data_IF_465564399140
#
_entry.id   IF_465564399140
#
_cell.length_a   1.000
_cell.length_b   1.000
_cell.length_c   1.000
_cell.angle_alpha   90.00
_cell.angle_beta   90.00
_cell.angle_gamma   90.00
#
_symmetry.space_group_name_H-M   'P 1'
#
loop_
_entity.id
_entity.type
_entity.pdbx_description
1 polymer ?
2 non-polymer ?
3 non-polymer ?
4 water ?
#
# COMPACT_ATOMS: atom_id res chain seq x y z
N UNK A 15 -10.22 -11.74 6.67
CA UNK A 15 -9.63 -10.73 7.59
C UNK A 15 -8.29 -10.15 7.09
N UNK A 16 -7.48 -10.98 6.42
CA UNK A 16 -6.17 -10.55 5.89
C UNK A 16 -6.07 -10.69 4.37
N UNK A 17 -5.54 -9.67 3.71
CA UNK A 17 -5.38 -9.65 2.26
C UNK A 17 -3.92 -9.40 1.88
N UNK A 18 -3.20 -10.47 1.55
CA UNK A 18 -1.81 -10.33 1.17
C UNK A 18 -1.76 -10.10 -0.33
N UNK A 19 -1.44 -8.87 -0.73
CA UNK A 19 -1.42 -8.51 -2.14
C UNK A 19 -0.53 -9.38 -3.02
N UNK A 20 0.73 -9.58 -2.63
CA UNK A 20 1.60 -10.42 -3.45
C UNK A 20 0.97 -11.78 -3.68
N UNK A 21 0.36 -12.33 -2.62
CA UNK A 21 -0.30 -13.62 -2.67
C UNK A 21 -1.46 -13.59 -3.67
N UNK A 22 -2.17 -12.46 -3.72
CA UNK A 22 -3.30 -12.30 -4.63
C UNK A 22 -2.92 -12.08 -6.09
N UNK A 23 -1.74 -11.52 -6.35
CA UNK A 23 -1.30 -11.28 -7.73
C UNK A 23 -0.93 -12.58 -8.44
N UNK A 24 -0.78 -13.66 -7.69
CA UNK A 24 -0.43 -14.94 -8.27
C UNK A 24 0.99 -15.35 -7.96
N UNK A 25 1.45 -16.42 -8.60
CA UNK A 25 2.79 -16.94 -8.40
C UNK A 25 3.86 -16.07 -9.06
N UNK A 26 4.98 -15.86 -8.35
CA UNK A 26 6.08 -15.05 -8.86
C UNK A 26 6.92 -15.86 -9.83
N UNK A 27 6.37 -16.09 -11.02
CA UNK A 27 7.01 -16.88 -12.07
C UNK A 27 8.16 -16.15 -12.74
N UNK A 28 8.98 -16.90 -13.49
CA UNK A 28 10.12 -16.30 -14.19
C UNK A 28 9.55 -15.27 -15.16
N UNK A 29 10.02 -14.02 -15.06
CA UNK A 29 9.52 -12.96 -15.91
C UNK A 29 8.18 -12.42 -15.44
N UNK A 30 7.97 -12.42 -14.13
CA UNK A 30 6.72 -11.94 -13.53
C UNK A 30 6.85 -10.51 -13.01
N UNK A 31 8.04 -9.93 -13.17
CA UNK A 31 8.29 -8.58 -12.71
C UNK A 31 8.92 -8.51 -11.33
N UNK A 32 9.09 -9.65 -10.68
CA UNK A 32 9.68 -9.68 -9.34
C UNK A 32 10.57 -10.89 -9.09
N UNK A 33 11.47 -10.76 -8.12
CA UNK A 33 12.41 -11.82 -7.77
C UNK A 33 12.36 -12.19 -6.28
N UNK A 34 12.15 -13.47 -5.99
CA UNK A 34 12.09 -13.94 -4.60
C UNK A 34 13.43 -13.79 -3.88
N UNK A 35 13.39 -13.17 -2.69
CA UNK A 35 14.59 -12.96 -1.88
C UNK A 35 14.25 -13.11 -0.39
N UNK A 36 15.16 -12.67 0.48
CA UNK A 36 14.94 -12.78 1.93
C UNK A 36 14.42 -11.49 2.57
N UNK A 37 13.58 -11.65 3.58
CA UNK A 37 13.01 -10.52 4.29
C UNK A 37 13.09 -10.71 5.79
N UNK A 38 12.74 -9.69 6.60
CA UNK A 38 12.77 -9.79 8.07
C UNK A 38 11.97 -10.97 8.60
N UNK A 39 10.86 -11.30 7.94
CA UNK A 39 10.03 -12.44 8.32
C UNK A 39 10.60 -13.63 7.53
N UNK A 40 11.32 -14.53 8.22
CA UNK A 40 11.93 -15.71 7.60
C UNK A 40 10.96 -16.80 7.15
N UNK A 41 9.73 -16.77 7.66
CA UNK A 41 8.72 -17.77 7.29
C UNK A 41 7.71 -17.20 6.28
N UNK A 42 8.15 -16.21 5.52
CA UNK A 42 7.31 -15.56 4.51
C UNK A 42 8.18 -15.02 3.38
N UNK A 43 7.69 -15.08 2.13
CA UNK A 43 8.42 -14.61 0.96
C UNK A 43 8.61 -13.10 0.82
N UNK A 44 9.78 -12.71 0.31
CA UNK A 44 10.11 -11.32 0.06
C UNK A 44 10.33 -11.18 -1.45
N UNK A 45 10.09 -10.00 -2.00
CA UNK A 45 10.24 -9.80 -3.44
C UNK A 45 10.95 -8.52 -3.85
N UNK A 46 12.08 -8.68 -4.54
CA UNK A 46 12.83 -7.54 -5.04
C UNK A 46 12.14 -7.15 -6.34
N UNK A 47 11.73 -5.88 -6.46
CA UNK A 47 11.03 -5.44 -7.65
C UNK A 47 11.98 -5.24 -8.83
N UNK A 48 11.73 -5.98 -9.91
CA UNK A 48 12.57 -5.87 -11.10
C UNK A 48 11.88 -5.06 -12.21
N UNK A 49 10.56 -5.24 -12.35
CA UNK A 49 9.76 -4.49 -13.33
C UNK A 49 8.30 -4.58 -12.89
N UNK A 50 7.89 -3.58 -12.11
CA UNK A 50 6.55 -3.50 -11.55
C UNK A 50 5.43 -3.61 -12.58
N UNK A 51 5.66 -3.10 -13.78
CA UNK A 51 4.65 -3.16 -14.84
C UNK A 51 4.27 -4.59 -15.22
N UNK A 52 5.18 -5.53 -15.00
CA UNK A 52 4.93 -6.93 -15.33
C UNK A 52 4.17 -7.69 -14.23
N UNK A 53 4.16 -7.15 -13.02
CA UNK A 53 3.44 -7.79 -11.92
C UNK A 53 1.96 -7.71 -12.22
N UNK A 54 1.28 -8.86 -12.30
CA UNK A 54 -0.15 -8.83 -12.61
C UNK A 54 -1.03 -8.15 -11.56
N UNK A 55 -2.14 -7.54 -12.02
CA UNK A 55 -3.03 -6.87 -11.09
C UNK A 55 -3.79 -7.89 -10.26
N UNK A 56 -4.27 -7.45 -9.09
CA UNK A 56 -5.05 -8.32 -8.24
C UNK A 56 -6.30 -8.64 -9.05
N UNK A 57 -6.72 -9.92 -9.07
CA UNK A 57 -7.92 -10.33 -9.81
C UNK A 57 -9.14 -9.52 -9.36
N UNK A 58 -10.00 -9.18 -10.31
CA UNK A 58 -11.23 -8.42 -10.03
C UNK A 58 -12.04 -8.96 -8.83
N UNK A 59 -12.33 -10.26 -8.84
CA UNK A 59 -13.13 -10.85 -7.76
C UNK A 59 -12.49 -10.71 -6.38
N UNK A 60 -11.18 -10.89 -6.31
CA UNK A 60 -10.46 -10.78 -5.03
C UNK A 60 -10.40 -9.32 -4.57
N UNK A 61 -10.35 -8.39 -5.51
CA UNK A 61 -10.31 -6.96 -5.18
C UNK A 61 -11.66 -6.57 -4.59
N UNK A 62 -12.74 -7.14 -5.14
CA UNK A 62 -14.09 -6.86 -4.66
C UNK A 62 -14.24 -7.18 -3.17
N UNK A 63 -13.59 -8.25 -2.71
CA UNK A 63 -13.63 -8.61 -1.28
C UNK A 63 -13.01 -7.43 -0.51
N UNK A 64 -11.90 -6.90 -1.03
CA UNK A 64 -11.21 -5.78 -0.40
C UNK A 64 -12.10 -4.55 -0.32
N UNK A 65 -12.74 -4.20 -1.44
CA UNK A 65 -13.64 -3.05 -1.50
C UNK A 65 -14.73 -3.19 -0.45
N UNK A 66 -15.39 -4.36 -0.44
CA UNK A 66 -16.46 -4.59 0.52
C UNK A 66 -15.94 -4.49 1.95
N UNK A 67 -14.75 -5.01 2.22
CA UNK A 67 -14.21 -4.93 3.56
C UNK A 67 -13.95 -3.46 3.94
N UNK A 68 -13.40 -2.69 3.01
CA UNK A 68 -13.12 -1.27 3.25
C UNK A 68 -14.39 -0.49 3.52
N UNK A 69 -15.41 -0.74 2.70
CA UNK A 69 -16.70 -0.07 2.87
C UNK A 69 -17.31 -0.36 4.24
N UNK A 70 -17.11 -1.58 4.74
CA UNK A 70 -17.65 -1.99 6.02
C UNK A 70 -16.90 -1.40 7.23
N UNK A 71 -15.57 -1.38 7.16
CA UNK A 71 -14.77 -0.85 8.25
C UNK A 71 -14.61 0.66 8.20
N UNK A 72 -15.02 1.26 7.08
CA UNK A 72 -14.88 2.70 6.86
C UNK A 72 -13.40 3.02 6.84
N UNK A 73 -12.61 2.09 6.30
CA UNK A 73 -11.19 2.29 6.25
C UNK A 73 -10.45 0.98 6.21
N UNK A 74 -9.23 0.99 6.74
CA UNK A 74 -8.42 -0.22 6.72
C UNK A 74 -7.14 -0.08 7.50
N UNK A 75 -6.45 -1.21 7.63
CA UNK A 75 -5.16 -1.26 8.28
C UNK A 75 -4.25 -1.87 7.21
N UNK A 76 -3.21 -1.13 6.83
CA UNK A 76 -2.26 -1.59 5.80
C UNK A 76 -0.91 -1.87 6.46
N UNK A 77 -0.41 -3.08 6.28
CA UNK A 77 0.88 -3.48 6.82
C UNK A 77 1.85 -3.65 5.68
N UNK A 78 3.11 -3.27 5.90
CA UNK A 78 4.15 -3.42 4.88
C UNK A 78 5.55 -3.37 5.44
N UNK A 79 6.40 -4.24 4.91
CA UNK A 79 7.80 -4.27 5.27
C UNK A 79 8.47 -3.88 3.97
N UNK A 80 9.36 -2.89 4.03
CA UNK A 80 10.01 -2.43 2.81
C UNK A 80 11.46 -2.04 2.98
N UNK A 81 12.24 -2.32 1.95
CA UNK A 81 13.66 -1.97 1.91
C UNK A 81 13.72 -1.16 0.64
N UNK A 82 13.72 0.15 0.79
CA UNK A 82 13.69 1.07 -0.34
C UNK A 82 14.99 1.82 -0.60
N UNK A 84 17.46 4.71 -1.24
CA UNK A 84 17.52 6.07 -0.72
C UNK A 84 17.15 7.16 -1.72
N UNK A 85 16.42 8.16 -1.23
CA UNK A 85 16.01 9.32 -2.04
C UNK A 85 15.23 9.00 -3.31
N UNK A 86 14.40 7.96 -3.26
CA UNK A 86 13.58 7.62 -4.40
C UNK A 86 12.11 7.67 -3.99
N UNK A 87 11.26 7.94 -4.97
CA UNK A 87 9.83 7.94 -4.72
C UNK A 87 9.33 6.58 -5.21
N UNK A 88 8.84 5.78 -4.27
CA UNK A 88 8.35 4.44 -4.58
C UNK A 88 6.89 4.17 -4.19
N UNK A 89 6.06 3.83 -5.18
CA UNK A 89 4.66 3.52 -4.94
C UNK A 89 4.53 2.14 -4.29
N UNK A 90 3.85 2.07 -3.15
CA UNK A 90 3.66 0.80 -2.48
C UNK A 90 2.47 0.11 -3.11
N UNK A 91 1.39 0.86 -3.25
CA UNK A 91 0.13 0.34 -3.83
C UNK A 91 -0.59 1.47 -4.54
N UNK A 92 -1.37 1.11 -5.55
CA UNK A 92 -2.14 2.09 -6.31
C UNK A 92 -3.36 1.41 -6.92
N UNK A 93 -4.44 2.18 -7.07
CA UNK A 93 -5.67 1.70 -7.70
C UNK A 93 -5.72 2.47 -9.04
N UNK A 94 -5.35 1.81 -10.12
CA UNK A 94 -5.35 2.47 -11.42
C UNK A 94 -6.62 2.21 -12.18
N UNK A 95 -7.11 3.24 -12.86
CA UNK A 95 -8.33 3.08 -13.62
C UNK A 95 -8.03 2.19 -14.82
N UNK A 96 -9.02 1.38 -15.20
CA UNK A 96 -8.89 0.48 -16.33
C UNK A 96 -8.79 1.20 -17.67
N UNK A 97 -9.35 2.41 -17.75
CA UNK A 97 -9.31 3.20 -18.98
C UNK A 97 -7.98 3.95 -19.18
N UNK A 98 -7.05 3.75 -18.23
CA UNK A 98 -5.73 4.36 -18.28
C UNK A 98 -5.66 5.87 -18.02
N UNK A 99 -6.77 6.47 -17.61
CA UNK A 99 -6.79 7.91 -17.35
C UNK A 99 -6.01 8.33 -16.11
N UNK A 100 -5.77 7.39 -15.20
CA UNK A 100 -5.01 7.71 -14.00
C UNK A 100 -5.29 6.81 -12.83
N UNK A 101 -4.85 7.23 -11.65
CA UNK A 101 -5.05 6.46 -10.42
C UNK A 101 -6.09 7.15 -9.56
N UNK A 102 -6.91 6.34 -8.88
CA UNK A 102 -7.95 6.83 -7.99
C UNK A 102 -7.44 6.88 -6.54
N UNK A 103 -6.37 6.13 -6.25
CA UNK A 103 -5.79 6.09 -4.91
C UNK A 103 -4.38 5.54 -5.00
N UNK A 104 -3.51 6.01 -4.12
CA UNK A 104 -2.15 5.51 -4.08
C UNK A 104 -1.47 5.86 -2.75
N UNK A 105 -0.51 5.03 -2.38
CA UNK A 105 0.28 5.21 -1.17
C UNK A 105 1.73 5.19 -1.66
N UNK A 106 2.37 6.34 -1.55
CA UNK A 106 3.73 6.48 -2.03
C UNK A 106 4.71 6.83 -0.94
N UNK A 107 5.77 6.02 -0.83
CA UNK A 107 6.83 6.28 0.13
C UNK A 107 7.74 7.28 -0.59
N UNK A 108 7.59 8.56 -0.26
CA UNK A 108 8.35 9.62 -0.90
C UNK A 108 9.69 9.82 -0.19
N UNK A 109 10.74 9.23 -0.75
CA UNK A 109 12.07 9.35 -0.17
C UNK A 109 12.73 10.69 -0.41
N UNK A 110 12.22 11.44 -1.37
CA UNK A 110 12.76 12.76 -1.66
C UNK A 110 12.25 13.79 -0.67
N UNK A 111 11.01 13.62 -0.23
CA UNK A 111 10.41 14.56 0.73
C UNK A 111 10.45 14.03 2.16
N UNK A 112 10.73 12.75 2.32
CA UNK A 112 10.74 12.18 3.67
C UNK A 112 9.32 12.07 4.20
N UNK A 113 8.43 11.59 3.35
CA UNK A 113 7.02 11.46 3.70
C UNK A 113 6.37 10.22 3.10
N UNK A 114 5.16 9.92 3.56
CA UNK A 114 4.37 8.85 2.99
C UNK A 114 3.19 9.64 2.43
N UNK A 115 3.05 9.67 1.11
CA UNK A 115 2.00 10.41 0.44
C UNK A 115 0.76 9.56 0.15
N UNK A 116 -0.40 10.09 0.49
CA UNK A 116 -1.67 9.41 0.26
C UNK A 116 -2.45 10.28 -0.73
N UNK A 117 -2.69 9.73 -1.92
CA UNK A 117 -3.41 10.43 -2.97
C UNK A 117 -4.75 9.78 -3.22
N UNK A 118 -5.79 10.59 -3.30
CA UNK A 118 -7.16 10.12 -3.54
C UNK A 118 -7.78 10.98 -4.63
N UNK A 119 -8.45 10.35 -5.59
CA UNK A 119 -9.11 11.08 -6.67
C UNK A 119 -10.59 10.76 -6.60
N UNK A 120 -11.39 11.79 -6.35
CA UNK A 120 -12.84 11.62 -6.29
C UNK A 120 -13.49 12.69 -7.16
N UNK A 121 -14.37 12.25 -8.05
CA UNK A 121 -15.09 13.15 -8.95
C UNK A 121 -14.16 13.91 -9.89
N UNK A 122 -13.03 13.32 -10.22
CA UNK A 122 -12.05 13.95 -11.11
C UNK A 122 -11.03 14.83 -10.42
N UNK A 123 -11.30 15.21 -9.17
CA UNK A 123 -10.40 16.05 -8.40
C UNK A 123 -9.44 15.19 -7.58
N UNK A 124 -8.14 15.42 -7.75
CA UNK A 124 -7.15 14.66 -6.99
C UNK A 124 -6.67 15.40 -5.74
N UNK A 125 -6.78 14.74 -4.59
CA UNK A 125 -6.35 15.30 -3.32
C UNK A 125 -5.15 14.51 -2.82
N UNK A 126 -4.06 15.21 -2.51
CA UNK A 126 -2.86 14.54 -2.00
C UNK A 126 -2.47 15.10 -0.64
N UNK A 127 -2.23 14.21 0.31
CA UNK A 127 -1.82 14.60 1.65
C UNK A 127 -0.57 13.80 2.00
N UNK A 128 0.40 14.49 2.61
CA UNK A 128 1.67 13.91 3.02
C UNK A 128 1.72 13.63 4.52
N UNK A 129 2.16 12.44 4.90
CA UNK A 129 2.33 12.10 6.32
C UNK A 129 3.79 12.46 6.57
N UNK A 130 4.00 13.53 7.31
CA UNK A 130 5.33 14.05 7.62
C UNK A 130 6.20 13.19 8.55
N UNK A 131 7.49 13.53 8.60
CA UNK A 131 8.47 12.83 9.44
C UNK A 131 8.36 11.32 9.28
N UNK A 132 8.41 10.88 8.04
CA UNK A 132 8.28 9.47 7.76
C UNK A 132 9.25 8.99 6.70
N UNK A 133 10.53 8.93 7.02
CA UNK A 133 11.46 8.44 6.02
C UNK A 133 11.67 6.94 6.14
N UNK A 134 11.23 6.26 5.09
CA UNK A 134 11.29 4.82 4.95
C UNK A 134 12.25 4.47 3.82
N UNK A 135 12.78 5.49 3.14
CA UNK A 135 13.70 5.27 2.04
C UNK A 135 15.15 5.26 2.48
N UNK A 136 15.53 4.14 3.08
CA UNK A 136 16.89 3.90 3.57
C UNK A 136 17.20 2.53 2.98
N UNK A 137 18.45 2.26 2.65
CA UNK A 137 18.77 0.97 2.08
C UNK A 137 18.49 -0.22 2.98
N UNK A 138 17.85 0.04 4.12
CA UNK A 138 17.55 -1.02 5.09
C UNK A 138 16.06 -1.27 5.32
N UNK A 139 15.76 -2.35 6.05
CA UNK A 139 14.38 -2.75 6.33
C UNK A 139 13.59 -1.93 7.34
N UNK A 140 12.39 -1.55 6.91
CA UNK A 140 11.49 -0.77 7.74
C UNK A 140 10.13 -1.44 7.68
N UNK A 141 9.32 -1.22 8.71
CA UNK A 141 7.99 -1.80 8.77
C UNK A 141 7.01 -0.69 9.08
N UNK A 142 5.90 -0.66 8.34
CA UNK A 142 4.90 0.36 8.59
C UNK A 142 3.55 -0.26 8.88
N UNK A 143 2.76 0.47 9.65
CA UNK A 143 1.41 0.08 10.00
C UNK A 143 0.59 1.34 9.71
N UNK A 144 -0.18 1.33 8.63
CA UNK A 144 -0.98 2.48 8.26
C UNK A 144 -2.45 2.27 8.56
N UNK A 145 -2.97 3.01 9.53
CA UNK A 145 -4.37 2.91 9.90
C UNK A 145 -5.15 4.09 9.35
N UNK A 146 -6.07 3.80 8.45
CA UNK A 146 -6.91 4.82 7.86
C UNK A 146 -8.36 4.51 8.17
N UNK A 147 -9.05 5.49 8.73
CA UNK A 147 -10.45 5.36 9.07
C UNK A 147 -11.11 6.69 8.82
N UNK A 148 -12.15 6.68 7.99
CA UNK A 148 -12.89 7.90 7.66
C UNK A 148 -11.90 8.81 6.93
N UNK A 149 -11.63 10.00 7.47
CA UNK A 149 -10.68 10.91 6.84
C UNK A 149 -9.42 11.06 7.70
N UNK A 150 -9.21 10.09 8.59
CA UNK A 150 -8.07 10.10 9.49
C UNK A 150 -7.02 9.06 9.15
N UNK A 151 -5.76 9.47 9.06
CA UNK A 151 -4.68 8.54 8.78
C UNK A 151 -3.68 8.54 9.93
N UNK A 152 -3.25 7.35 10.36
CA UNK A 152 -2.27 7.20 11.44
C UNK A 152 -1.18 6.25 10.96
N UNK A 153 0.07 6.70 11.02
CA UNK A 153 1.19 5.88 10.57
C UNK A 153 2.14 5.55 11.72
N UNK A 154 2.57 4.29 11.76
CA UNK A 154 3.52 3.83 12.77
C UNK A 154 4.68 3.17 12.01
N UNK A 155 5.88 3.66 12.24
CA UNK A 155 7.04 3.09 11.59
C UNK A 155 7.81 2.31 12.64
N UNK A 156 7.80 0.98 12.49
CA UNK A 156 8.45 0.08 13.42
C UNK A 156 7.77 0.25 14.79
N UNK A 157 8.48 0.84 15.77
CA UNK A 157 7.90 1.10 17.10
C UNK A 157 8.12 2.57 17.44
N UNK A 158 8.01 3.45 16.44
CA UNK A 158 8.24 4.87 16.67
C UNK A 158 6.99 5.68 17.01
N UNK A 159 7.17 6.98 17.15
CA UNK A 159 6.07 7.90 17.47
C UNK A 159 5.03 7.80 16.35
N UNK A 161 2.53 8.99 13.63
CA UNK A 161 2.44 10.15 12.75
C UNK A 161 1.01 10.23 12.24
N UNK A 162 0.44 11.43 12.18
CA UNK A 162 -0.94 11.60 11.74
C UNK A 162 -1.12 12.55 10.57
N UNK A 163 -2.26 12.41 9.90
CA UNK A 163 -2.61 13.25 8.77
C UNK A 163 -4.10 13.16 8.50
N UNK A 164 -4.65 14.26 8.00
CA UNK A 164 -6.06 14.33 7.67
C UNK A 164 -6.30 14.38 6.17
N UNK A 165 -7.21 13.53 5.71
CA UNK A 165 -7.56 13.45 4.29
C UNK A 165 -8.64 14.48 4.01
N UNK A 166 -8.76 14.92 2.76
CA UNK A 166 -9.79 15.88 2.39
C UNK A 166 -11.17 15.27 2.20
N UNK A 167 -11.21 13.95 2.07
CA UNK A 167 -12.44 13.20 1.90
C UNK A 167 -12.27 11.88 2.65
N UNK A 168 -13.38 11.21 3.03
CA UNK A 168 -13.24 9.95 3.75
C UNK A 168 -12.73 8.87 2.78
N UNK A 169 -11.99 7.90 3.30
CA UNK A 169 -11.43 6.85 2.46
C UNK A 169 -12.45 6.01 1.70
N UNK A 170 -13.62 5.77 2.29
CA UNK A 170 -14.65 4.99 1.64
C UNK A 170 -15.20 5.71 0.41
N UNK A 171 -14.94 7.01 0.31
CA UNK A 171 -15.37 7.84 -0.81
C UNK A 171 -14.72 7.34 -2.11
N UNK A 172 -13.50 6.82 -1.98
CA UNK A 172 -12.76 6.30 -3.12
C UNK A 172 -13.27 4.91 -3.44
N UNK A 173 -13.49 4.12 -2.40
CA UNK A 173 -13.95 2.75 -2.56
C UNK A 173 -15.44 2.62 -2.85
N UNK A 174 -15.84 3.12 -4.02
CA UNK A 174 -17.21 3.09 -4.48
C UNK A 174 -17.64 1.64 -4.75
N UNK A 175 -18.95 1.41 -4.86
CA UNK A 175 -19.52 0.08 -5.10
C UNK A 175 -19.01 -0.63 -6.33
N UNK A 176 -18.99 0.07 -7.46
CA UNK A 176 -18.52 -0.51 -8.72
C UNK A 176 -17.06 -0.20 -9.00
N UNK A 177 -16.28 0.01 -7.94
CA UNK A 177 -14.86 0.33 -8.11
C UNK A 177 -14.09 -0.78 -8.82
N UNK A 178 -14.34 -2.03 -8.45
CA UNK A 178 -13.65 -3.16 -9.09
C UNK A 178 -13.99 -3.32 -10.57
N UNK A 179 -15.01 -2.60 -11.04
CA UNK A 179 -15.38 -2.69 -12.45
C UNK A 179 -14.76 -1.55 -13.27
N UNK A 180 -14.14 -0.59 -12.59
CA UNK A 180 -13.50 0.54 -13.26
C UNK A 180 -12.03 0.74 -12.86
N UNK A 181 -11.58 0.01 -11.84
CA UNK A 181 -10.20 0.13 -11.39
C UNK A 181 -9.63 -1.19 -10.97
N UNK A 182 -8.31 -1.25 -10.85
CA UNK A 182 -7.63 -2.46 -10.44
C UNK A 182 -6.47 -2.16 -9.49
N UNK A 183 -6.26 -3.05 -8.54
CA UNK A 183 -5.21 -2.88 -7.55
C UNK A 183 -3.86 -3.36 -8.08
N UNK A 184 -2.88 -2.46 -8.04
CA UNK A 184 -1.55 -2.78 -8.50
C UNK A 184 -0.55 -2.60 -7.36
N UNK A 185 0.45 -3.47 -7.31
CA UNK A 185 1.47 -3.34 -6.29
C UNK A 185 2.78 -2.87 -6.91
N UNK A 186 3.50 -2.03 -6.18
CA UNK A 186 4.80 -1.52 -6.59
C UNK A 186 4.84 -0.63 -7.83
N UNK A 187 3.68 -0.40 -8.43
CA UNK A 187 3.59 0.43 -9.62
C UNK A 187 2.68 1.63 -9.44
N UNK A 188 3.20 2.81 -9.75
CA UNK A 188 2.40 4.01 -9.61
C UNK A 188 2.61 4.93 -10.79
N UNK A 189 2.86 6.22 -10.51
CA UNK A 189 3.10 7.19 -11.55
C UNK A 189 4.25 6.76 -12.45
N UNK A 190 4.47 7.50 -13.53
CA UNK A 190 5.53 7.19 -14.48
C UNK A 190 6.90 6.86 -13.86
N UNK A 191 7.42 7.76 -13.02
CA UNK A 191 8.72 7.57 -12.38
C UNK A 191 8.60 7.04 -10.95
N UNK A 192 7.42 6.58 -10.57
CA UNK A 192 7.23 6.14 -9.19
C UNK A 192 7.15 4.65 -8.87
N UNK A 193 7.66 3.78 -9.76
CA UNK A 193 7.63 2.35 -9.50
C UNK A 193 8.56 2.10 -8.32
N UNK A 194 8.15 1.23 -7.40
CA UNK A 194 8.97 0.98 -6.21
C UNK A 194 10.34 0.38 -6.54
N UNK A 195 11.38 0.98 -5.97
CA UNK A 195 12.74 0.50 -6.17
C UNK A 195 13.26 -0.11 -4.87
N UNK A 196 13.34 -1.43 -4.85
CA UNK A 196 13.81 -2.10 -3.65
C UNK A 196 13.11 -3.43 -3.42
N UNK A 197 12.90 -3.77 -2.15
CA UNK A 197 12.27 -5.03 -1.79
C UNK A 197 11.02 -4.84 -0.93
N UNK A 198 10.00 -5.64 -1.17
CA UNK A 198 8.77 -5.57 -0.39
C UNK A 198 8.46 -6.93 0.24
N UNK A 199 7.73 -6.93 1.34
CA UNK A 199 7.34 -8.17 2.03
C UNK A 199 6.10 -7.94 2.90
N UNK A 200 5.17 -8.90 2.81
CA UNK A 200 3.94 -8.85 3.59
C UNK A 200 3.16 -7.54 3.51
N UNK A 201 2.86 -7.13 2.28
CA UNK A 201 2.07 -5.93 2.03
C UNK A 201 0.67 -6.49 2.19
N UNK A 202 0.00 -6.14 3.28
CA UNK A 202 -1.33 -6.69 3.55
C UNK A 202 -2.36 -5.73 4.08
N UNK A 203 -3.61 -6.02 3.77
CA UNK A 203 -4.73 -5.24 4.29
C UNK A 203 -5.28 -6.16 5.37
N UNK A 204 -5.37 -5.65 6.60
CA UNK A 204 -5.90 -6.43 7.72
C UNK A 204 -7.15 -5.73 8.24
N UNK A 205 -8.21 -6.51 8.44
CA UNK A 205 -9.49 -5.98 8.92
C UNK A 205 -9.94 -6.64 10.21
N UNK A 206 -10.76 -5.91 10.97
CA UNK A 206 -11.28 -6.40 12.23
C UNK A 206 -10.23 -6.38 13.32
N UNK A 207 -9.19 -5.58 13.12
CA UNK A 207 -8.10 -5.45 14.07
C UNK A 207 -7.70 -3.98 14.17
N UNK A 208 -6.96 -3.64 15.21
CA UNK A 208 -6.52 -2.26 15.42
C UNK A 208 -5.00 -2.18 15.37
N UNK A 209 -4.45 -1.00 15.12
CA UNK A 209 -2.99 -0.85 15.07
C UNK A 209 -2.37 -1.13 16.44
N UNK A 210 -3.16 -0.96 17.49
CA UNK A 210 -2.72 -1.19 18.86
C UNK A 210 -2.32 -2.66 19.01
N UNK A 211 -3.22 -3.56 18.63
CA UNK A 211 -2.97 -4.99 18.74
C UNK A 211 -1.82 -5.48 17.88
N UNK A 212 -1.72 -4.97 16.65
CA UNK A 212 -0.64 -5.36 15.75
C UNK A 212 0.72 -4.91 16.27
N UNK A 213 0.76 -3.77 16.94
CA UNK A 213 2.01 -3.23 17.48
C UNK A 213 2.57 -4.10 18.61
N UNK A 214 1.68 -4.65 19.43
CA UNK A 214 2.10 -5.51 20.54
C UNK A 214 2.59 -6.85 20.00
N UNK A 215 1.84 -7.41 19.06
CA UNK A 215 2.17 -8.70 18.44
C UNK A 215 3.50 -8.62 17.68
N UNK A 216 3.92 -7.40 17.37
CA UNK A 216 5.17 -7.15 16.64
C UNK A 216 6.36 -7.07 17.58
N UNK A 217 6.09 -6.90 18.87
CA UNK A 217 7.15 -6.82 19.85
C UNK A 217 7.34 -5.44 20.46
N UNK A 218 6.55 -4.47 19.98
CA UNK A 218 6.63 -3.09 20.50
C UNK A 218 6.02 -2.96 21.88
N UNK A 219 6.04 -1.72 22.35
CA UNK A 219 5.50 -1.24 23.64
C UNK A 219 6.54 -0.33 24.31
#
# INVERSE_FOLDING_TARGET
>A
RSPWNRIPESGGDNSVFDIFELTGAARKGSGRRLVKGPDPSSPAFRIEDANLIPPVPDDKFQDLVDAVRTEKGFLLLASLRQXKKTRGTLLALERKDHSGQVFSVVSNGKAGTLDLSLTVQGKQHVVSVEEALLATGQWKSITLFVQEDRAQLYIDCEKXENAELDVPIQSVFTRDLASIARLRIAKGGVNDNFQGVLQNVRFVFGTTPEDILRNKGCSSSTSVLLTLDNNVVNGSSPAIRTNTGHHHHHH
#
